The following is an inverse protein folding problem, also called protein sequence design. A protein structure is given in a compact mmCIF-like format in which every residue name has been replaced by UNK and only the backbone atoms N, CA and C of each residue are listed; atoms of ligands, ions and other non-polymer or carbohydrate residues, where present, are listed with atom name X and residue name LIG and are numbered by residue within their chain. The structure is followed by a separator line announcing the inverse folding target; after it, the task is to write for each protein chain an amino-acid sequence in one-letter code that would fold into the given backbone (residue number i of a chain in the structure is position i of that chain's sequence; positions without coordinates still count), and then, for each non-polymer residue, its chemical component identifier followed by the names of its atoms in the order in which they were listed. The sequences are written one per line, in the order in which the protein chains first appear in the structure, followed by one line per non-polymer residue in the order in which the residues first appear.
data_IF_062842808839
#
_entry.id   IF_062842808839
#
_cell.length_a   1.000
_cell.length_b   1.000
_cell.length_c   1.000
_cell.angle_alpha   90.00
_cell.angle_beta   90.00
_cell.angle_gamma   90.00
#
_symmetry.space_group_name_H-M   'P 1'
#
loop_
_entity.id
_entity.type
_entity.pdbx_description
1 polymer ?
#
# COMPACT_ATOMS: atom_id res chain seq x y z
N UNK A 1 -82.86 -20.49 -22.42
CA UNK A 1 -83.50 -21.49 -22.17
C UNK A 1 -82.64 -22.17 -21.04
N UNK A 2 -83.34 -21.50 -19.39
CA UNK A 2 -84.03 -22.80 -18.47
C UNK A 2 -82.94 -24.13 -17.97
N UNK A 3 -82.57 -24.46 -16.69
CA UNK A 3 -83.27 -23.98 -15.19
C UNK A 3 -82.37 -25.10 -14.25
N UNK A 4 -82.32 -24.28 -13.42
CA UNK A 4 -82.83 -25.03 -12.32
C UNK A 4 -82.12 -25.95 -11.69
N UNK A 5 -81.33 -25.95 -10.56
CA UNK A 5 -82.11 -26.23 -9.46
C UNK A 5 -81.06 -27.40 -8.23
N UNK A 6 -80.76 -27.68 -7.38
CA UNK A 6 -81.55 -27.39 -5.93
C UNK A 6 -80.66 -27.40 -4.99
N UNK A 7 -81.03 -27.08 -3.57
CA UNK A 7 -80.86 -27.73 -2.33
C UNK A 7 -80.64 -28.77 -1.91
N UNK A 8 -79.95 -29.54 -1.09
CA UNK A 8 -80.59 -30.23 -0.03
C UNK A 8 -79.22 -30.23 0.96
N UNK A 9 -79.38 -29.88 2.16
CA UNK A 9 -79.08 -30.11 3.34
C UNK A 9 -79.59 -31.43 3.80
N UNK A 10 -78.21 -31.85 4.87
CA UNK A 10 -78.24 -32.87 5.85
C UNK A 10 -76.80 -32.80 6.96
N UNK A 11 -77.47 -32.87 7.98
CA UNK A 11 -76.54 -32.76 9.66
C UNK A 11 -76.40 -34.11 10.01
N UNK A 12 -75.36 -34.56 10.84
CA UNK A 12 -75.66 -35.26 11.81
C UNK A 12 -74.10 -36.07 12.33
N UNK A 13 -73.59 -35.29 12.72
CA UNK A 13 -73.84 -35.65 14.65
C UNK A 13 -72.31 -36.85 14.42
N UNK A 14 -71.18 -36.57 15.31
CA UNK A 14 -70.74 -37.47 16.06
C UNK A 14 -69.89 -38.61 15.66
N UNK A 15 -68.71 -38.17 16.80
CA UNK A 15 -67.84 -39.06 17.70
C UNK A 15 -66.69 -38.81 17.68
N UNK A 16 -66.34 -38.33 18.91
CA UNK A 16 -64.71 -38.18 19.51
C UNK A 16 -64.12 -39.39 19.28
N UNK A 17 -62.97 -39.79 18.54
CA UNK A 17 -61.92 -40.24 19.38
C UNK A 17 -60.60 -39.41 19.41
N UNK A 18 -59.90 -39.40 20.14
CA UNK A 18 -58.71 -38.64 20.87
C UNK A 18 -57.47 -39.50 20.07
N UNK A 19 -56.93 -38.75 19.22
CA UNK A 19 -55.68 -39.47 19.07
C UNK A 19 -54.68 -38.68 19.75
N UNK A 20 -53.84 -38.83 21.13
CA UNK A 20 -52.71 -38.26 21.19
C UNK A 20 -51.37 -38.52 20.31
N UNK A 21 -51.32 -37.34 19.22
CA UNK A 21 -50.11 -37.26 18.91
C UNK A 21 -48.85 -37.05 19.39
N UNK A 22 -48.18 -37.30 20.35
CA UNK A 22 -47.09 -37.25 20.60
C UNK A 22 -46.17 -36.30 20.04
N UNK A 23 -46.25 -34.94 20.13
CA UNK A 23 -45.12 -33.72 19.57
C UNK A 23 -43.56 -34.04 20.09
N UNK A 24 -42.89 -34.70 19.43
CA UNK A 24 -41.44 -34.98 19.40
C UNK A 24 -41.38 -32.86 19.34
N UNK A 25 -40.45 -32.42 20.50
CA UNK A 25 -39.74 -31.03 20.10
C UNK A 25 -38.71 -31.08 19.27
N UNK A 26 -38.72 -29.93 18.41
CA UNK A 26 -37.65 -29.91 17.35
C UNK A 26 -36.67 -29.22 17.79
N UNK A 27 -35.80 -30.10 18.04
CA UNK A 27 -34.71 -29.94 18.58
C UNK A 27 -33.36 -28.25 17.83
N UNK A 28 -33.84 -26.62 18.51
CA UNK A 28 -33.90 -25.93 18.34
C UNK A 28 -31.96 -25.85 18.31
N UNK A 29 -31.25 -26.04 17.51
CA UNK A 29 -30.00 -25.78 17.11
C UNK A 29 -29.78 -24.33 17.66
N UNK A 30 -29.49 -24.45 19.36
CA UNK A 30 -28.73 -22.93 19.47
C UNK A 30 -27.57 -22.78 18.89
N UNK A 31 -27.66 -21.64 17.87
CA UNK A 31 -26.13 -21.17 17.41
C UNK A 31 -25.21 -20.84 18.63
N UNK A 32 -24.24 -21.08 18.69
CA UNK A 32 -23.97 -20.70 19.97
C UNK A 32 -23.20 -19.64 19.12
N UNK A 33 -23.03 -18.20 19.06
CA UNK A 33 -22.31 -17.19 18.96
C UNK A 33 -21.39 -17.05 20.15
N UNK A 34 -19.83 -17.72 19.26
CA UNK A 34 -18.55 -17.44 20.11
C UNK A 34 -18.42 -15.89 20.35
N UNK A 35 -19.02 -15.03 21.23
CA UNK A 35 -18.49 -14.07 21.53
C UNK A 35 -16.67 -14.11 21.68
N UNK A 36 -16.01 -13.62 20.91
CA UNK A 36 -14.58 -13.61 20.95
C UNK A 36 -14.33 -12.63 22.08
N UNK A 37 -14.38 -12.25 23.39
CA UNK A 37 -13.95 -11.75 23.80
C UNK A 37 -12.30 -11.59 23.44
N UNK A 38 -11.67 -10.30 22.98
CA UNK A 38 -10.12 -9.79 22.69
C UNK A 38 -10.06 -9.01 24.23
N UNK A 39 -9.18 -10.27 24.58
CA UNK A 39 -8.82 -9.87 26.01
C UNK A 39 -7.41 -8.93 25.12
N UNK A 40 -7.62 -7.53 25.25
CA UNK A 40 -6.80 -6.28 25.39
C UNK A 40 -5.32 -6.77 26.24
N UNK A 41 -4.44 -7.09 25.52
CA UNK A 41 -2.89 -7.04 25.97
C UNK A 41 -2.71 -6.12 25.63
N UNK A 42 -1.93 -5.52 27.28
CA UNK A 42 -1.52 -3.89 26.46
C UNK A 42 -0.12 -4.02 25.73
N UNK A 43 -0.25 -3.21 24.22
CA UNK A 43 1.17 -3.45 23.59
C UNK A 43 2.45 -3.24 24.70
N UNK A 44 3.46 -3.77 24.25
CA UNK A 44 4.56 -3.95 25.19
C UNK A 44 5.07 -1.69 24.97
N UNK A 45 5.54 -1.33 25.82
CA UNK A 45 5.85 0.13 25.82
C UNK A 45 7.02 -0.15 24.76
N UNK A 46 6.83 0.15 23.54
CA UNK A 46 7.97 0.95 22.77
C UNK A 46 7.77 2.57 22.21
N UNK A 47 8.53 2.87 23.43
CA UNK A 47 8.75 4.73 23.40
C UNK A 47 9.60 4.60 21.75
N UNK A 48 9.86 3.96 20.76
CA UNK A 48 10.44 4.58 19.83
C UNK A 48 9.06 5.18 18.90
N UNK A 49 8.66 6.28 19.25
CA UNK A 49 8.07 6.85 17.39
C UNK A 49 9.10 6.72 16.98
N UNK A 50 8.68 6.28 15.26
CA UNK A 50 9.49 6.50 13.79
C UNK A 50 9.99 7.91 14.24
N UNK A 51 11.52 8.09 14.16
CA UNK A 51 11.92 9.62 13.96
C UNK A 51 11.47 10.31 12.30
N UNK A 52 10.42 10.54 12.27
CA UNK A 52 9.58 11.00 11.29
C UNK A 52 10.09 12.81 11.26
N UNK A 53 11.25 13.20 12.26
CA UNK A 53 11.27 14.52 12.00
C UNK A 53 12.61 14.54 10.97
N UNK A 54 13.18 13.53 10.07
CA UNK A 54 13.66 13.66 9.15
C UNK A 54 13.40 13.41 7.64
N UNK A 55 12.33 14.35 7.55
CA UNK A 55 11.47 15.20 6.27
C UNK A 55 11.49 14.33 5.32
N UNK A 56 11.68 12.53 4.73
CA UNK A 56 11.73 12.53 3.58
C UNK A 56 11.24 10.96 3.74
N UNK A 57 10.69 10.55 4.80
CA UNK A 57 10.07 9.76 5.08
C UNK A 57 10.87 8.01 5.18
N UNK A 58 10.51 7.21 5.10
CA UNK A 58 11.29 5.73 4.92
C UNK A 58 12.36 5.95 3.47
N UNK A 59 13.43 6.37 3.90
CA UNK A 59 14.65 5.89 2.79
C UNK A 59 15.56 5.19 3.39
N UNK A 60 15.78 4.32 4.08
CA UNK A 60 16.74 3.45 4.29
C UNK A 60 16.85 2.67 3.18
N UNK A 61 18.14 2.42 2.52
CA UNK A 61 18.29 1.23 1.70
C UNK A 61 18.00 0.00 2.06
N UNK A 62 17.92 -0.81 0.65
CA UNK A 62 17.64 -2.03 0.86
C UNK A 62 15.90 -2.53 0.95
N UNK A 63 16.28 -3.78 0.68
CA UNK A 63 14.80 -4.25 0.50
C UNK A 63 14.38 -4.82 1.76
N UNK A 64 12.81 -5.36 2.32
CA UNK A 64 12.01 -5.79 3.83
C UNK A 64 11.10 -6.60 3.25
N UNK A 65 11.58 -7.65 3.97
CA UNK A 65 10.53 -8.91 4.02
C UNK A 65 10.56 -10.04 5.08
N UNK A 66 9.56 -10.18 5.21
CA UNK A 66 8.68 -11.57 5.97
C UNK A 66 8.21 -12.90 5.65
N UNK A 67 8.47 -13.57 5.78
CA UNK A 67 7.23 -14.81 5.58
C UNK A 67 6.51 -14.99 6.87
N UNK A 68 5.25 -15.70 7.35
CA UNK A 68 4.98 -15.80 8.58
C UNK A 68 3.88 -17.03 8.49
N UNK A 69 4.26 -18.05 9.32
CA UNK A 69 3.24 -19.48 9.34
C UNK A 69 1.67 -18.52 9.76
N UNK A 70 0.68 -18.85 9.04
CA UNK A 70 -0.82 -18.34 9.15
C UNK A 70 -1.57 -18.46 10.57
N UNK A 71 -1.65 -20.05 10.65
CA UNK A 71 -1.78 -20.44 11.94
C UNK A 71 -1.34 -20.11 13.32
N UNK A 72 -0.03 -20.30 13.63
CA UNK A 72 0.87 -20.17 14.35
C UNK A 72 1.29 -18.87 14.45
N UNK A 73 1.34 -18.09 13.33
CA UNK A 73 1.88 -16.45 13.63
C UNK A 73 3.44 -16.78 13.48
N UNK A 74 4.09 -17.88 13.43
CA UNK A 74 5.62 -18.24 13.76
C UNK A 74 6.20 -17.31 12.36
N UNK A 75 7.07 -16.97 12.60
CA UNK A 75 8.17 -15.76 11.54
C UNK A 75 9.29 -17.03 10.93
N UNK A 76 9.06 -17.32 9.67
CA UNK A 76 9.51 -18.53 9.25
C UNK A 76 10.69 -17.77 8.56
N UNK A 77 10.96 -16.56 7.87
CA UNK A 77 12.49 -15.73 7.17
C UNK A 77 11.89 -14.24 7.81
N UNK A 78 13.06 -13.63 7.83
CA UNK A 78 12.54 -11.97 7.86
C UNK A 78 13.77 -11.39 7.22
N UNK A 79 13.77 -10.42 6.92
CA UNK A 79 15.08 -9.29 6.49
C UNK A 79 14.66 -8.18 6.63
N UNK A 80 14.95 -6.92 7.72
CA UNK A 80 14.72 -5.78 7.68
C UNK A 80 13.63 -5.54 7.76
N UNK A 81 12.79 -6.51 8.60
CA UNK A 81 11.33 -6.43 8.45
C UNK A 81 10.28 -5.54 9.72
N UNK A 82 11.57 -4.57 10.52
CA UNK A 82 10.78 -3.76 11.29
C UNK A 82 11.55 -2.37 10.42
N UNK A 83 12.01 -2.67 9.17
CA UNK A 83 12.16 -0.72 8.81
C UNK A 83 11.21 -0.21 8.08
N UNK A 84 11.26 0.77 8.64
CA UNK A 84 9.53 2.14 7.88
C UNK A 84 10.13 1.65 6.26
N UNK A 85 9.03 1.61 5.74
CA UNK A 85 8.44 1.37 4.04
C UNK A 85 7.15 1.96 3.97
N UNK A 86 7.03 2.94 2.74
CA UNK A 86 5.88 3.27 2.27
C UNK A 86 5.40 2.12 1.27
N UNK A 87 3.98 2.19 1.93
CA UNK A 87 3.01 1.00 1.20
C UNK A 87 2.68 1.03 -0.39
N UNK A 88 2.86 1.96 -0.35
CA UNK A 88 1.83 2.30 -1.55
C UNK A 88 0.55 1.17 -1.59
N UNK A 89 0.02 0.25 -3.07
CA UNK A 89 -1.18 0.15 -2.54
C UNK A 89 -1.72 -1.02 -1.88
N UNK A 90 -0.49 -1.90 -1.51
CA UNK A 90 -0.87 -2.69 -0.30
C UNK A 90 -1.44 -1.86 0.75
N UNK A 91 -1.81 -0.72 1.13
CA UNK A 91 -2.40 0.05 2.00
C UNK A 91 -4.08 -0.08 1.51
N UNK A 92 -4.46 -0.80 0.61
CA UNK A 92 -5.84 -1.33 0.09
C UNK A 92 -6.49 -2.60 0.82
N UNK A 93 -5.13 -3.54 1.51
CA UNK A 93 -5.22 -4.21 1.91
C UNK A 93 -6.08 -4.09 3.68
N UNK A 94 -5.49 -3.03 4.17
CA UNK A 94 -6.48 -2.54 6.08
C UNK A 94 -7.85 -1.58 5.32
N UNK A 95 -7.60 -1.09 4.17
CA UNK A 95 -9.15 -0.61 3.06
C UNK A 95 -10.13 -1.80 3.06
N UNK A 96 -9.94 -3.07 2.73
CA UNK A 96 -10.21 -4.75 2.55
C UNK A 96 -10.42 -4.99 3.96
N UNK A 97 -9.53 -4.81 4.94
CA UNK A 97 -10.20 -5.26 6.13
C UNK A 97 -11.31 -4.97 6.77
N UNK A 98 -11.47 -3.14 6.89
CA UNK A 98 -12.48 -2.72 7.32
C UNK A 98 -13.66 -2.94 7.20
N UNK A 99 -13.75 -3.11 5.62
CA UNK A 99 -14.68 -3.70 4.39
C UNK A 99 -15.00 -4.72 4.88
N UNK A 100 -14.69 -6.26 5.10
CA UNK A 100 -14.84 -6.71 5.32
C UNK A 100 -15.31 -7.53 6.91
N UNK A 101 -14.90 -6.16 7.95
CA UNK A 101 -15.34 -6.18 8.96
C UNK A 101 -17.12 -5.74 9.31
N UNK A 102 -16.89 -4.45 7.91
CA UNK A 102 -18.17 -4.06 8.05
C UNK A 102 -19.40 -5.08 6.82
N UNK A 103 -19.15 -5.76 6.47
CA UNK A 103 -19.68 -6.69 5.78
C UNK A 103 -20.12 -8.10 6.67
N UNK A 104 -18.61 -8.33 7.44
CA UNK A 104 -19.50 -9.54 8.57
C UNK A 104 -20.29 -9.27 9.65
N UNK A 105 -19.94 -7.69 9.92
CA UNK A 105 -20.78 -7.25 11.11
C UNK A 105 -22.43 -6.77 10.59
N UNK A 106 -22.62 -7.14 9.37
CA UNK A 106 -23.75 -6.93 8.59
C UNK A 106 -24.19 -5.39 8.42
N UNK A 107 -23.57 -4.56 8.73
CA UNK A 107 -23.25 -3.06 8.14
C UNK A 107 -23.76 -2.89 7.01
N UNK A 108 -23.07 -3.03 6.16
CA UNK A 108 -23.29 -3.12 4.56
C UNK A 108 -23.31 -4.78 3.75
N UNK A 109 -23.94 -5.04 2.35
CA UNK A 109 -23.66 -5.86 2.07
C UNK A 109 -22.64 -5.95 0.50
N UNK A 110 -22.83 -6.90 -0.03
CA UNK A 110 -21.79 -6.77 -1.56
C UNK A 110 -22.47 -6.22 -2.38
N UNK A 111 -23.73 -5.95 -2.16
CA UNK A 111 -24.53 -5.23 -3.30
C UNK A 111 -24.81 -3.57 -2.79
N UNK A 112 -24.69 -3.31 -1.45
CA UNK A 112 -24.81 -2.20 -1.11
C UNK A 112 -24.13 -1.24 -2.28
N UNK A 113 -24.67 -0.01 -2.64
CA UNK A 113 -24.42 0.90 -3.63
C UNK A 113 -23.54 2.19 -2.42
N UNK A 114 -21.97 2.27 -2.93
CA UNK A 114 -21.32 2.86 -2.48
C UNK A 114 -21.20 4.71 -3.33
N UNK A 115 -22.34 5.61 -2.75
CA UNK A 115 -21.40 6.99 -3.85
C UNK A 115 -19.98 6.94 -4.32
N UNK A 116 -20.19 7.57 -5.35
CA UNK A 116 -18.97 8.19 -6.01
C UNK A 116 -18.45 9.71 -6.00
N UNK A 117 -17.94 10.23 -5.01
CA UNK A 117 -17.65 11.39 -4.57
C UNK A 117 -16.95 12.38 -6.06
N UNK A 118 -16.65 13.33 -6.31
CA UNK A 118 -15.89 14.21 -7.12
C UNK A 118 -14.34 13.36 -6.76
N UNK A 119 -14.05 13.88 -5.63
CA UNK A 119 -12.32 13.59 -5.03
C UNK A 119 -12.42 12.01 -5.41
N UNK A 120 -12.93 10.91 -5.50
CA UNK A 120 -13.38 9.46 -5.74
C UNK A 120 -13.00 9.59 -7.32
N UNK A 121 -13.74 10.15 -8.29
CA UNK A 121 -13.48 9.85 -9.36
C UNK A 121 -12.54 10.29 -9.86
N UNK A 122 -12.11 11.55 -9.66
CA UNK A 122 -10.68 12.21 -9.97
C UNK A 122 -9.09 11.48 -9.33
N UNK A 123 -9.10 11.22 -8.67
CA UNK A 123 -7.84 9.94 -7.89
C UNK A 123 -7.48 8.94 -9.15
N UNK A 124 -6.00 9.69 -9.81
CA UNK A 124 -4.99 9.08 -10.38
C UNK A 124 -4.31 8.12 -9.57
N UNK A 125 -2.92 7.74 -10.62
CA UNK A 125 -3.30 6.88 -11.77
C UNK A 125 -4.22 5.84 -12.22
N UNK A 126 -4.56 4.67 -11.17
CA UNK A 126 -4.52 3.81 -11.53
C UNK A 126 -6.29 3.38 -11.15
N UNK A 127 -7.15 4.02 -11.70
CA UNK A 127 -8.47 3.99 -12.04
C UNK A 127 -9.49 2.96 -13.03
N UNK A 128 -10.99 2.55 -12.00
CA UNK A 128 -12.23 2.36 -13.06
C UNK A 128 -12.30 3.26 -13.80
N UNK A 129 -12.02 4.51 -13.83
CA UNK A 129 -12.50 5.61 -14.90
C UNK A 129 -14.42 5.71 -13.59
N UNK A 130 -15.24 5.65 -12.97
CA UNK A 130 -15.97 5.69 -12.30
C UNK A 130 -16.37 7.32 -12.03
N UNK A 131 -17.52 7.67 -12.62
CA UNK A 131 -17.91 9.20 -12.48
C UNK A 131 -18.68 9.60 -11.50
N UNK A 132 -18.57 11.04 -11.33
CA UNK A 132 -18.73 11.89 -10.17
C UNK A 132 -20.30 11.44 -10.16
N UNK A 133 -20.59 11.47 -8.69
CA UNK A 133 -22.60 11.45 -8.75
C UNK A 133 -22.76 9.89 -9.06
N UNK A 134 -22.32 8.59 -9.81
CA UNK A 134 -22.57 7.86 -9.79
C UNK A 134 -22.16 6.76 -8.85
N UNK A 135 -22.80 5.49 -8.99
CA UNK A 135 -22.59 4.49 -7.81
C UNK A 135 -21.61 3.45 -8.28
N UNK A 136 -20.84 2.36 -7.34
CA UNK A 136 -20.75 1.13 -7.39
C UNK A 136 -20.82 0.53 -6.12
N UNK A 137 -21.14 -0.91 -6.74
CA UNK A 137 -21.49 -1.72 -5.17
C UNK A 137 -19.80 -2.12 -4.99
N UNK A 138 -20.53 -2.29 -3.84
CA UNK A 138 -19.09 -2.61 -2.61
C UNK A 138 -18.76 -4.14 -2.73
N UNK A 139 -18.93 -5.01 -3.69
CA UNK A 139 -18.22 -6.11 -4.43
C UNK A 139 -17.20 -5.46 -5.93
N UNK A 140 -18.32 -4.93 -6.63
CA UNK A 140 -17.17 -4.53 -7.52
C UNK A 140 -16.03 -3.26 -7.35
N UNK A 141 -16.08 -3.07 -6.19
CA UNK A 141 -14.89 -1.77 -5.33
C UNK A 141 -13.66 -2.52 -5.12
N UNK A 142 -14.27 -4.26 -4.17
CA UNK A 142 -13.50 -4.76 -4.02
C UNK A 142 -12.64 -5.56 -5.07
N UNK A 143 -13.34 -6.01 -5.89
CA UNK A 143 -12.83 -6.76 -6.81
C UNK A 143 -12.11 -5.71 -7.77
N UNK A 144 -12.16 -4.39 -8.06
CA UNK A 144 -11.49 -3.70 -8.68
C UNK A 144 -9.55 -3.19 -7.89
N UNK A 145 -10.30 -3.73 -6.36
CA UNK A 145 -8.79 -3.22 -5.79
C UNK A 145 -8.16 -4.41 -5.84
N UNK A 146 -8.56 -5.14 -5.51
CA UNK A 146 -8.10 -6.94 -5.55
C UNK A 146 -7.39 -6.70 -6.54
N UNK A 147 -7.98 -7.03 -8.09
CA UNK A 147 -7.12 -7.04 -9.45
C UNK A 147 -6.58 -5.98 -9.77
N UNK A 148 -6.71 -4.74 -10.16
CA UNK A 148 -6.65 -3.64 -10.69
C UNK A 148 -5.85 -2.92 -10.55
N UNK A 149 -6.09 -2.97 -8.68
CA UNK A 149 -5.75 -1.43 -7.44
C UNK A 149 -6.17 -0.42 -7.95
N UNK A 150 -7.60 0.02 -8.13
CA UNK A 150 -8.21 0.88 -8.18
C UNK A 150 -8.00 1.64 -7.45
N UNK A 151 -7.60 2.86 -7.30
CA UNK A 151 -7.69 4.30 -6.66
C UNK A 151 -9.12 4.87 -5.75
N UNK A 152 -9.71 5.34 -7.11
CA UNK A 152 -11.00 5.58 -7.29
C UNK A 152 -12.08 4.24 -6.72
N UNK A 153 -11.62 3.27 -6.72
CA UNK A 153 -12.75 2.38 -5.80
C UNK A 153 -12.46 2.62 -4.39
N UNK A 154 -11.17 2.37 -4.07
CA UNK A 154 -10.32 2.22 -2.86
C UNK A 154 -11.19 4.15 -2.16
N UNK A 155 -10.72 4.76 -2.79
CA UNK A 155 -11.22 6.40 -2.30
C UNK A 155 -12.71 6.44 -1.84
N UNK A 156 -13.34 5.72 -3.25
CA UNK A 156 -15.33 6.03 -2.60
C UNK A 156 -15.73 5.15 -1.76
N UNK A 157 -14.66 3.56 -1.65
CA UNK A 157 -15.25 3.05 -0.26
C UNK A 157 -14.71 3.13 0.66
N UNK A 158 -13.06 4.26 1.16
CA UNK A 158 -12.63 4.66 2.27
C UNK A 158 -13.99 5.82 2.58
N UNK A 159 -14.20 6.36 1.69
CA UNK A 159 -15.50 7.95 1.64
C UNK A 159 -16.50 6.94 2.52
N UNK A 160 -17.06 6.33 2.09
CA UNK A 160 -18.12 5.44 2.31
C UNK A 160 -17.91 4.69 4.00
N UNK A 161 -17.12 4.08 3.76
CA UNK A 161 -16.78 3.36 5.45
C UNK A 161 -16.74 4.89 6.63
N UNK A 162 -15.46 5.40 6.02
CA UNK A 162 -15.57 6.71 7.04
C UNK A 162 -16.35 7.66 7.28
N UNK A 163 -17.81 7.24 6.66
CA UNK A 163 -19.32 8.52 6.91
C UNK A 163 -18.92 9.20 6.26
N UNK A 164 -18.33 9.25 4.58
CA UNK A 164 -18.34 10.25 3.92
C UNK A 164 -17.11 11.37 4.08
N UNK A 165 -15.94 10.59 4.28
CA UNK A 165 -14.09 11.28 4.71
C UNK A 165 -13.55 9.85 4.78
N UNK A 166 -12.78 10.27 3.69
CA UNK A 166 -11.39 9.41 3.58
C UNK A 166 -10.34 9.50 4.72
N UNK A 167 -10.80 10.71 4.86
CA UNK A 167 -9.52 11.17 6.33
C UNK A 167 -9.82 10.37 7.50
N UNK A 168 -11.02 9.96 7.71
CA UNK A 168 -11.35 9.93 9.02
C UNK A 168 -11.53 8.18 8.73
N UNK A 169 -11.71 7.66 7.87
CA UNK A 169 -11.50 6.27 7.00
C UNK A 169 -10.11 6.13 7.40
N UNK A 170 -9.17 6.73 6.93
CA UNK A 170 -7.53 7.02 7.44
C UNK A 170 -7.04 6.56 8.43
N UNK A 171 -7.77 7.45 9.56
CA UNK A 171 -7.38 7.33 11.19
C UNK A 171 -8.15 6.06 11.42
N UNK A 172 -9.56 5.25 11.14
CA UNK A 172 -9.97 3.97 11.59
C UNK A 172 -9.02 2.74 11.09
N UNK A 173 -8.46 3.24 9.83
CA UNK A 173 -7.27 2.50 9.37
C UNK A 173 -6.12 2.34 10.75
N UNK A 174 -5.44 3.75 10.78
CA UNK A 174 -4.26 3.39 11.99
C UNK A 174 -4.88 2.52 13.04
N UNK A 175 -6.18 3.46 13.95
CA UNK A 175 -6.62 2.70 15.12
C UNK A 175 -6.77 0.85 14.66
N UNK A 176 -7.02 0.89 13.33
CA UNK A 176 -7.31 -0.77 13.26
C UNK A 176 -6.04 -1.53 12.90
N UNK A 177 -4.93 -0.93 12.73
CA UNK A 177 -3.58 -1.58 12.55
C UNK A 177 -2.81 -1.45 13.96
N UNK A 178 -2.80 -0.04 14.56
CA UNK A 178 -2.62 -0.63 15.98
C UNK A 178 -3.01 -1.59 17.04
N UNK A 179 -4.53 -1.82 16.69
CA UNK A 179 -5.49 -3.13 17.66
C UNK A 179 -4.66 -4.43 17.42
N UNK A 180 -4.30 -4.59 15.42
CA UNK A 180 -3.34 -5.68 14.83
C UNK A 180 -2.18 -5.76 15.84
N UNK A 181 -1.58 -4.84 16.56
CA UNK A 181 -0.06 -4.69 16.56
C UNK A 181 0.86 -4.36 15.46
N UNK A 182 0.78 -3.46 14.72
CA UNK A 182 1.42 -2.37 13.49
C UNK A 182 1.77 -1.94 13.99
N UNK A 183 2.42 -2.03 15.07
CA UNK A 183 2.72 -1.11 15.82
C UNK A 183 3.48 0.77 15.11
N UNK A 184 3.95 0.23 13.85
CA UNK A 184 4.89 1.12 13.26
C UNK A 184 4.12 1.55 11.70
N UNK A 185 2.79 1.53 11.76
CA UNK A 185 1.77 1.81 10.54
C UNK A 185 1.13 3.01 10.80
N UNK A 186 0.99 3.59 10.19
CA UNK A 186 0.36 5.00 9.90
C UNK A 186 -0.53 5.14 8.19
N UNK A 187 -1.85 5.15 8.10
CA UNK A 187 -2.29 5.59 7.21
C UNK A 187 -2.66 6.80 7.14
N UNK A 188 -2.40 7.46 5.67
CA UNK A 188 -3.06 9.09 5.27
C UNK A 188 -4.02 9.28 4.34
N UNK A 189 -4.42 7.85 3.47
CA UNK A 189 -6.00 7.88 2.33
C UNK A 189 -6.02 5.93 2.67
N UNK A 190 -7.04 5.83 1.98
CA UNK A 190 -7.44 4.51 1.72
C UNK A 190 -6.90 4.09 0.38
N UNK A 191 -6.08 4.63 -0.57
CA UNK A 191 -5.87 3.63 -1.93
C UNK A 191 -4.16 3.64 -1.92
N UNK A 192 -3.23 4.31 -0.75
CA UNK A 192 -1.80 4.26 -0.97
C UNK A 192 -1.58 5.27 -1.77
N UNK A 193 -2.18 6.05 -2.12
CA UNK A 193 -1.36 7.09 -2.67
C UNK A 193 -0.08 7.94 -2.23
N UNK A 194 0.46 8.47 -2.55
CA UNK A 194 1.83 8.83 -1.82
C UNK A 194 1.45 10.16 -0.49
N UNK A 195 1.70 9.89 0.43
CA UNK A 195 2.17 10.88 1.70
C UNK A 195 2.78 10.39 2.49
N UNK A 196 3.56 11.42 2.93
CA UNK A 196 4.72 11.29 3.71
C UNK A 196 4.57 10.93 5.37
N UNK A 197 3.11 10.70 5.47
CA UNK A 197 3.10 10.02 7.33
C UNK A 197 2.43 8.73 6.85
N UNK A 198 2.12 8.60 5.50
CA UNK A 198 1.89 6.89 5.36
C UNK A 198 2.88 6.26 5.18
N UNK A 199 3.09 5.24 6.34
CA UNK A 199 4.23 4.18 6.57
C UNK A 199 3.85 3.27 7.16
N UNK A 200 4.73 1.97 7.18
CA UNK A 200 4.27 0.41 7.44
C UNK A 200 6.03 -0.19 6.99
N UNK A 201 5.61 -1.32 8.04
CA UNK A 201 7.08 -2.22 8.07
C UNK A 201 6.24 -3.72 7.23
N UNK A 202 7.08 -4.36 6.83
CA UNK A 202 7.14 -5.97 6.15
C UNK A 202 6.18 -6.50 6.91
N UNK A 203 7.02 -6.73 8.88
CA UNK A 203 5.89 -7.00 9.54
C UNK A 203 4.62 -6.56 9.94
N UNK A 204 4.50 -5.48 10.00
CA UNK A 204 2.93 -5.09 10.17
C UNK A 204 2.11 -5.49 9.05
N UNK A 205 2.52 -5.44 7.90
CA UNK A 205 1.69 -5.95 6.33
C UNK A 205 1.49 -7.70 6.31
N UNK A 206 2.58 -8.07 7.37
CA UNK A 206 2.43 -9.93 7.69
C UNK A 206 1.41 -9.77 8.48
N UNK A 207 1.53 -9.00 9.81
CA UNK A 207 0.48 -9.48 10.44
C UNK A 207 -1.09 -9.11 9.84
N UNK A 208 -1.31 -7.78 9.21
CA UNK A 208 -2.56 -7.97 8.58
C UNK A 208 -2.94 -8.73 7.60
N UNK A 209 -1.69 -8.99 6.48
CA UNK A 209 -1.85 -10.51 5.80
C UNK A 209 -2.71 -11.42 6.43
N UNK A 210 -2.08 -11.95 7.24
CA UNK A 210 -2.49 -12.79 8.36
C UNK A 210 -3.76 -12.87 8.55
N UNK A 211 -4.37 -11.35 9.17
CA UNK A 211 -5.49 -10.91 10.08
C UNK A 211 -6.92 -11.77 9.03
N UNK A 212 -5.96 -10.95 7.34
CA UNK A 212 -7.10 -10.98 6.79
C UNK A 212 -7.31 -12.55 6.21
N UNK A 213 -6.59 -13.50 6.34
CA UNK A 213 -6.68 -14.86 5.81
C UNK A 213 -7.27 -15.66 7.40
N UNK A 214 -6.90 -15.09 8.32
CA UNK A 214 -7.54 -15.98 9.05
C UNK A 214 -9.23 -15.62 9.75
N UNK A 215 -9.32 -14.53 9.95
CA UNK A 215 -10.59 -14.33 10.31
C UNK A 215 -11.83 -13.93 9.00
N UNK A 216 -11.37 -14.07 7.66
CA UNK A 216 -12.25 -13.52 6.17
C UNK A 216 -11.67 -14.31 5.59
N UNK A 217 -12.42 -15.68 5.85
CA UNK A 217 -11.48 -16.95 5.10
C UNK A 217 -12.85 -17.06 3.67
N UNK A 218 -14.17 -16.36 4.51
CA UNK A 218 -15.61 -16.45 3.29
C UNK A 218 -15.44 -15.48 1.82
N UNK A 219 -13.98 -14.29 2.28
CA UNK A 219 -13.79 -13.35 1.24
C UNK A 219 -12.04 -13.57 0.83
N UNK A 220 -11.96 -14.82 1.14
CA UNK A 220 -10.39 -14.84 0.24
C UNK A 220 -10.62 -15.14 -1.34
N UNK A 221 -11.60 -15.46 -1.93
CA UNK A 221 -11.59 -15.77 -2.78
C UNK A 221 -11.69 -14.54 -4.36
N UNK A 222 -12.06 -13.22 -3.31
CA UNK A 222 -11.54 -11.69 -3.83
C UNK A 222 -10.29 -11.74 -4.25
N UNK A 223 -8.98 -12.27 -3.42
CA UNK A 223 -7.84 -12.05 -3.96
C UNK A 223 -7.08 -13.06 -5.07
N UNK A 224 -8.10 -14.07 -4.94
CA UNK A 224 -7.58 -15.36 -5.92
C UNK A 224 -8.32 -14.48 -7.50
N UNK A 225 -9.22 -13.92 -7.59
CA UNK A 225 -10.08 -13.66 -9.30
C UNK A 225 -8.54 -13.38 -10.17
N UNK A 226 -8.78 -13.42 -11.27
CA UNK A 226 -7.95 -13.12 -12.08
C UNK A 226 -8.51 -11.98 -13.20
N UNK A 227 -9.73 -12.05 -13.44
CA UNK A 227 -10.30 -11.02 -13.94
C UNK A 227 -11.45 -10.65 -13.38
N UNK A 228 -12.62 -9.69 -13.95
CA UNK A 228 -14.10 -9.79 -13.77
C UNK A 228 -14.38 -8.68 -14.81
N UNK A 229 -15.65 -8.86 -15.03
CA UNK A 229 -16.45 -7.73 -16.17
C UNK A 229 -16.83 -6.62 -15.33
N UNK A 230 -16.69 -5.57 -15.71
CA UNK A 230 -17.25 -4.26 -15.12
C UNK A 230 -17.57 -3.32 -16.35
N UNK A 231 -18.97 -2.99 -16.32
CA UNK A 231 -19.67 -2.37 -17.46
C UNK A 231 -19.33 -2.91 -18.98
N UNK A 232 -19.55 -4.08 -18.94
CA UNK A 232 -18.74 -4.63 -20.31
C UNK A 232 -17.75 -4.58 -20.76
N UNK A 233 -16.74 -3.97 -19.45
CA UNK A 233 -15.18 -4.13 -19.62
C UNK A 233 -14.42 -5.39 -19.17
N UNK A 234 -13.58 -5.75 -19.89
CA UNK A 234 -12.77 -7.10 -18.79
C UNK A 234 -11.47 -6.70 -18.26
N UNK A 235 -12.00 -6.53 -17.04
CA UNK A 235 -10.65 -6.16 -15.79
C UNK A 235 -9.71 -7.34 -15.48
N UNK A 236 -7.85 -6.91 -15.82
CA UNK A 236 -7.60 -8.03 -15.55
C UNK A 236 -7.01 -8.11 -14.00
N UNK A 237 -6.13 -8.88 -13.41
CA UNK A 237 -5.54 -9.03 -12.41
C UNK A 237 -4.20 -8.38 -12.77
N UNK A 238 -3.43 -7.50 -11.84
CA UNK A 238 -2.19 -6.61 -11.98
C UNK A 238 -1.19 -8.22 -11.28
N UNK A 239 -1.76 -9.28 -10.62
CA UNK A 239 -0.85 -9.89 -9.26
C UNK A 239 -0.42 -11.27 -10.18
N UNK A 240 0.64 -10.86 -10.16
CA UNK A 240 1.95 -12.22 -11.45
C UNK A 240 1.98 -13.12 -10.49
N UNK A 241 1.50 -13.53 -9.32
CA UNK A 241 1.63 -14.72 -8.07
C UNK A 241 0.78 -15.84 -8.64
N UNK A 242 -0.48 -15.11 -8.28
CA UNK A 242 -1.43 -15.70 -8.92
C UNK A 242 -1.67 -16.52 -10.34
N UNK A 243 -0.84 -16.36 -11.42
CA UNK A 243 -0.62 -17.43 -12.65
C UNK A 243 0.64 -18.14 -12.46
N UNK A 244 1.69 -17.61 -11.75
CA UNK A 244 3.35 -17.89 -11.83
C UNK A 244 3.41 -18.80 -10.57
N UNK A 245 2.86 -19.01 -9.40
CA UNK A 245 3.29 -19.78 -7.82
C UNK A 245 1.95 -20.38 -7.70
N UNK A 246 2.64 -21.67 -7.52
CA UNK A 246 1.92 -22.88 -7.36
C UNK A 246 1.00 -22.36 -5.71
N UNK A 247 -0.24 -22.36 -5.79
CA UNK A 247 -0.45 -22.32 -4.46
C UNK A 247 -1.04 -20.89 -3.79
N UNK A 248 -0.49 -19.97 -4.60
CA UNK A 248 -1.03 -18.35 -4.43
C UNK A 248 -2.70 -18.22 -3.93
N UNK A 249 -2.80 -17.93 -3.22
CA UNK A 249 -4.18 -17.88 -2.73
C UNK A 249 -4.24 -15.74 -3.02
N UNK A 250 -3.24 -15.43 -3.22
CA UNK A 250 -3.60 -13.60 -3.18
C UNK A 250 -2.36 -12.65 -3.12
N UNK A 251 -2.08 -11.74 -2.53
CA UNK A 251 -2.96 -10.88 -2.61
C UNK A 251 -2.70 -9.31 -2.99
N UNK A 252 -1.68 -9.10 -3.03
CA UNK A 252 -1.44 -7.19 -3.34
C UNK A 252 -0.39 -6.81 -3.75
N UNK A 253 -0.32 -6.17 -5.06
CA UNK A 253 0.72 -5.46 -5.28
C UNK A 253 0.30 -4.09 -4.69
N UNK A 254 2.07 -3.38 -4.98
CA UNK A 254 2.00 -2.05 -4.58
C UNK A 254 2.94 -1.11 -4.98
N UNK A 255 2.89 -0.61 -6.11
CA UNK A 255 4.29 0.58 -6.54
C UNK A 255 3.72 1.96 -6.25
N UNK A 256 4.92 2.48 -5.72
CA UNK A 256 5.18 4.35 -6.36
C UNK A 256 6.42 4.57 -6.60
N UNK A 257 6.77 5.30 -7.22
CA UNK A 257 8.38 5.59 -7.52
C UNK A 257 9.32 5.74 -6.03
N UNK A 258 8.50 6.24 -4.81
CA UNK A 258 9.28 6.62 -3.51
C UNK A 258 9.30 4.65 -3.15
N UNK A 259 8.02 4.10 -2.94
CA UNK A 259 7.86 2.62 -2.64
C UNK A 259 8.68 1.86 -3.34
N UNK A 260 9.05 1.63 -4.35
CA UNK A 260 9.30 0.76 -5.21
C UNK A 260 8.54 -0.49 -5.43
N UNK A 261 8.61 -1.64 -6.05
CA UNK A 261 7.68 -3.00 -6.10
C UNK A 261 7.84 -3.24 -4.53
N UNK A 262 6.40 -3.56 -4.13
CA UNK A 262 5.86 -4.39 -2.81
C UNK A 262 4.91 -5.10 -3.87
N UNK A 263 4.94 -5.86 -2.29
CA UNK A 263 4.04 -7.70 -2.93
C UNK A 263 3.74 -7.88 -1.84
N UNK A 264 2.47 -8.44 -1.29
CA UNK A 264 2.40 -9.31 -0.03
C UNK A 264 1.50 -10.42 -1.46
N UNK A 265 2.03 -12.25 -0.50
CA UNK A 265 1.33 -13.40 -0.93
C UNK A 265 1.00 -13.93 0.00
N UNK A 266 -0.06 -14.53 -0.09
CA UNK A 266 -0.85 -15.78 0.65
C UNK A 266 -0.56 -16.83 -0.25
N UNK A 267 -0.23 -18.05 0.45
CA UNK A 267 -0.48 -19.57 -0.63
C UNK A 267 -0.57 -20.12 0.78
N UNK A 268 -1.01 -21.62 0.11
CA UNK A 268 -1.28 -22.81 0.71
C UNK A 268 -1.36 -24.02 -0.16
N UNK A 269 -0.22 -24.97 0.42
CA UNK A 269 0.03 -26.27 0.31
C UNK A 269 -0.25 -27.02 1.06
N UNK A 270 -1.18 -28.24 0.56
CA UNK A 270 -1.77 -28.89 1.68
C UNK A 270 -2.00 -28.89 2.78
N UNK A 271 -2.83 -27.83 3.12
CA UNK A 271 -3.09 -27.49 4.55
C UNK A 271 -2.41 -26.56 5.42
N UNK A 272 -1.22 -26.39 4.82
CA UNK A 272 0.01 -25.47 5.37
C UNK A 272 -0.25 -24.17 4.63
N UNK A 273 -0.35 -22.86 5.46
CA UNK A 273 -0.77 -21.90 4.92
C UNK A 273 0.34 -20.37 5.48
N UNK A 274 0.72 -19.87 4.24
CA UNK A 274 2.03 -18.80 4.35
C UNK A 274 1.45 -17.53 3.82
N UNK A 275 1.83 -16.31 4.46
CA UNK A 275 1.90 -15.57 3.97
C UNK A 275 3.35 -14.95 3.90
N UNK A 276 3.53 -14.13 2.90
CA UNK A 276 4.74 -13.49 2.36
C UNK A 276 4.98 -11.90 2.43
N UNK A 277 5.77 -11.21 2.39
CA UNK A 277 5.80 -9.60 2.22
C UNK A 277 7.01 -9.30 1.79
N UNK A 278 6.89 -8.79 0.72
CA UNK A 278 8.56 -7.98 0.25
C UNK A 278 7.93 -6.74 0.05
N UNK A 279 9.14 -5.68 0.59
CA UNK A 279 8.85 -4.27 -0.03
C UNK A 279 10.30 -3.75 -0.21
N UNK A 280 10.06 -2.68 -1.32
CA UNK A 280 11.00 -1.84 -1.83
C UNK A 280 12.24 -2.73 -3.02
N UNK A 281 11.53 -3.37 -3.39
CA UNK A 281 12.39 -4.19 -4.63
C UNK A 281 12.58 -3.47 -5.72
N UNK A 282 13.77 -3.41 -6.44
CA UNK A 282 14.16 -2.54 -7.65
C UNK A 282 13.18 -3.03 -8.49
N UNK A 283 12.56 -3.93 -8.96
CA UNK A 283 11.98 -4.39 -9.96
C UNK A 283 10.91 -5.29 -10.15
N UNK A 284 9.76 -5.66 -10.73
CA UNK A 284 8.51 -6.83 -10.37
C UNK A 284 9.18 -8.44 -10.40
N UNK A 285 10.48 -8.61 -11.66
CA UNK A 285 11.04 -9.52 -11.22
C UNK A 285 11.90 -10.16 -9.97
N UNK A 286 12.50 -8.82 -9.61
CA UNK A 286 13.22 -9.49 -8.14
C UNK A 286 12.10 -9.55 -7.23
N UNK A 287 10.86 -8.79 -7.26
CA UNK A 287 9.87 -8.77 -5.95
C UNK A 287 9.32 -10.25 -6.02
N UNK A 288 8.64 -10.98 -7.36
CA UNK A 288 8.46 -12.26 -7.70
C UNK A 288 9.07 -13.56 -7.35
N UNK A 289 10.86 -13.46 -7.69
CA UNK A 289 11.86 -14.24 -7.43
C UNK A 289 12.17 -14.50 -5.75
N UNK A 290 12.08 -13.32 -4.77
CA UNK A 290 12.08 -13.09 -3.80
C UNK A 290 11.24 -13.94 -2.98
N UNK A 291 9.71 -13.54 -3.43
CA UNK A 291 9.16 -13.73 -3.01
C UNK A 291 8.39 -15.29 -3.31
N UNK A 292 8.74 -15.93 -4.12
CA UNK A 292 8.52 -17.56 -4.74
C UNK A 292 10.00 -18.14 -3.74
N UNK A 293 11.45 -17.68 -3.53
CA UNK A 293 12.32 -18.65 -2.93
C UNK A 293 11.74 -18.58 -1.60
N UNK A 294 11.34 -17.09 -0.86
CA UNK A 294 10.76 -17.18 0.53
C UNK A 294 9.99 -18.31 0.58
N UNK A 295 8.72 -18.00 0.17
CA UNK A 295 7.55 -18.73 0.33
C UNK A 295 7.90 -20.66 0.02
N UNK A 296 8.99 -20.95 -0.93
CA UNK A 296 9.16 -22.41 -1.51
C UNK A 296 10.18 -22.84 0.14
N UNK A 297 11.06 -21.81 0.38
CA UNK A 297 11.60 -22.10 1.95
C UNK A 297 10.87 -22.51 2.75
N UNK A 298 9.73 -21.46 3.17
CA UNK A 298 8.96 -22.01 4.12
C UNK A 298 8.14 -22.94 4.20
N UNK A 299 7.51 -23.70 2.78
CA UNK A 299 7.16 -24.70 2.75
C UNK A 299 8.41 -25.80 2.95
N UNK A 300 9.55 -25.75 3.13
CA UNK A 300 10.50 -27.45 3.41
C UNK A 300 10.31 -27.47 2.00
N UNK A 301 10.19 -27.15 0.91
CA UNK A 301 10.80 -27.56 -0.86
C UNK A 301 12.20 -26.80 -0.81
N UNK A 302 13.00 -27.66 -1.39
CA UNK A 302 14.10 -27.35 -2.77
C UNK A 302 13.20 -25.98 -3.64
N UNK A 303 13.91 -24.56 -3.83
CA UNK A 303 13.82 -23.86 -4.87
C UNK A 303 13.59 -24.46 -6.00
N UNK A 304 12.97 -24.79 -6.72
CA UNK A 304 12.96 -25.35 -8.37
C UNK A 304 13.13 -23.47 -8.65
N UNK A 305 14.44 -23.86 -9.16
CA UNK A 305 14.90 -22.41 -9.79
C UNK A 305 14.24 -22.58 -11.26
N UNK A 306 13.50 -20.88 -11.69
CA UNK A 306 12.24 -20.65 -12.41
C UNK A 306 13.49 -20.05 -13.42
N UNK A 307 12.83 -20.40 -14.47
CA UNK A 307 13.40 -20.28 -15.82
C UNK A 307 13.68 -18.56 -15.74
N UNK A 308 12.94 -17.97 -15.43
CA UNK A 308 13.09 -16.30 -15.26
C UNK A 308 14.74 -16.34 -14.10
N UNK A 309 14.50 -16.49 -13.47
CA UNK A 309 15.94 -17.08 -12.25
C UNK A 309 16.94 -17.90 -13.11
N UNK A 310 16.75 -18.57 -14.13
CA UNK A 310 17.90 -18.98 -14.90
C UNK A 310 18.24 -18.11 -15.94
N UNK A 311 16.99 -16.90 -16.42
CA UNK A 311 17.77 -16.42 -17.22
C UNK A 311 18.41 -15.05 -16.26
N UNK A 312 18.24 -14.74 -15.11
CA UNK A 312 18.35 -13.56 -14.27
C UNK A 312 19.99 -14.47 -14.56
N UNK A 313 20.39 -15.20 -13.81
CA UNK A 313 21.75 -15.96 -13.43
C UNK A 313 22.58 -15.83 -14.97
N UNK A 314 21.75 -16.35 -15.98
CA UNK A 314 22.66 -16.61 -17.24
C UNK A 314 23.06 -15.12 -18.01
N UNK A 315 22.38 -13.58 -17.28
CA UNK A 315 22.98 -12.43 -17.99
C UNK A 315 24.27 -12.09 -17.49
N UNK A 316 25.13 -11.84 -18.06
CA UNK A 316 26.59 -11.36 -16.90
C UNK A 316 26.10 -9.71 -17.17
N UNK A 317 25.30 -9.42 -16.44
CA UNK A 317 25.35 -7.78 -16.78
C UNK A 317 26.47 -7.09 -15.75
N UNK A 318 27.64 -7.29 -16.81
CA UNK A 318 28.87 -6.18 -15.57
C UNK A 318 28.82 -6.87 -13.92
N UNK A 319 30.48 -7.08 -13.87
CA UNK A 319 31.08 -7.69 -12.79
C UNK A 319 30.90 -7.09 -11.40
N UNK A 320 30.24 -7.81 -10.60
CA UNK A 320 30.68 -7.58 -9.56
C UNK A 320 31.84 -7.04 -8.93
N UNK A 321 31.86 -5.81 -8.10
CA UNK A 321 32.92 -5.50 -7.62
C UNK A 321 33.31 -6.31 -6.16
N UNK A 322 34.13 -7.74 -6.32
CA UNK A 322 34.35 -8.72 -5.28
C UNK A 322 34.96 -7.29 -4.23
N UNK A 323 34.43 -7.33 -2.89
CA UNK A 323 35.08 -6.39 -1.91
C UNK A 323 35.64 -7.62 -1.39
N UNK A 324 36.89 -7.42 -1.91
CA UNK A 324 38.05 -8.17 -1.01
C UNK A 324 38.22 -7.79 0.82
N UNK A 325 37.85 -8.27 1.40
CA UNK A 325 37.91 -8.03 3.25
C UNK A 325 39.71 -7.90 3.01
N UNK A 326 39.92 -6.61 3.17
CA UNK A 326 41.22 -6.54 3.46
C UNK A 326 40.98 -6.53 5.27
N UNK A 327 41.96 -7.44 5.55
CA UNK A 327 42.29 -6.83 6.80
C UNK A 327 42.57 -6.10 7.63
N UNK A 328 41.43 -5.35 8.68
CA UNK A 328 41.86 -4.47 9.93
C UNK A 328 42.97 -4.49 10.43
N UNK A 329 44.07 -3.90 10.16
CA UNK A 329 44.99 -3.45 11.10
C UNK A 329 44.61 -2.15 11.81
N UNK A 330 44.63 -2.65 13.28
CA UNK A 330 44.88 -1.89 14.32
C UNK A 330 45.49 -0.65 14.38
N UNK A 331 45.16 0.34 14.19
CA UNK A 331 45.89 1.94 14.10
C UNK A 331 45.47 2.39 15.28
N UNK A 332 46.26 2.35 16.10
CA UNK A 332 47.00 3.45 17.46
C UNK A 332 45.70 4.77 17.23
N UNK A 333 45.36 4.82 18.65
CA UNK A 333 44.38 5.83 19.03
C UNK A 333 45.47 7.40 18.74
N UNK A 334 44.64 8.12 18.12
CA UNK A 334 44.81 9.58 18.04
C UNK A 334 44.02 10.39 19.02
N UNK A 335 44.69 10.71 19.60
CA UNK A 335 44.25 12.44 20.56
C UNK A 335 43.61 13.31 19.52
N UNK A 336 42.66 13.86 19.96
CA UNK A 336 41.68 15.04 19.41
C UNK A 336 42.25 16.30 19.81
N UNK A 337 42.86 16.71 18.36
CA UNK A 337 43.44 17.98 18.20
C UNK A 337 41.94 18.91 18.47
N UNK A 338 42.34 20.49 19.00
CA UNK A 338 41.13 21.44 19.35
C UNK A 338 40.55 22.02 17.83
N UNK A 339 39.42 21.50 17.32
CA UNK A 339 38.95 22.92 16.74
C UNK A 339 38.98 23.70 16.47
N UNK A 340 39.71 24.26 15.17
CA UNK A 340 39.93 25.44 14.61
C UNK A 340 38.65 26.04 14.22
N UNK A 341 38.11 27.65 15.36
CA UNK A 341 37.52 28.01 14.78
C UNK A 341 36.97 28.67 13.62
N UNK A 342 36.33 28.46 12.68
CA UNK A 342 36.71 28.97 11.43
C UNK A 342 35.18 30.61 11.97
N UNK A 343 35.75 31.35 11.30
CA UNK A 343 35.37 32.88 11.59
C UNK A 343 33.89 32.80 10.66
N UNK A 344 32.70 33.41 11.28
CA UNK A 344 31.78 33.53 10.99
C UNK A 344 32.55 35.33 10.45
N UNK A 345 32.09 35.51 9.01
CA UNK A 345 31.89 36.62 8.38
C UNK A 345 32.30 35.91 6.71
N UNK A 346 31.24 35.25 6.20
CA UNK A 346 31.40 35.76 4.86
C UNK A 346 30.28 36.34 4.30
N UNK A 347 29.80 37.50 4.55
CA UNK A 347 28.85 38.62 3.80
C UNK A 347 29.07 37.90 2.48
N UNK A 348 27.54 37.64 2.10
CA UNK A 348 27.06 37.56 0.98
C UNK A 348 27.52 38.44 0.15
N UNK A 349 27.45 38.72 -1.31
CA UNK A 349 27.59 40.09 -1.90
C UNK A 349 26.43 40.33 -2.27
N UNK A 350 25.70 41.24 -2.60
CA UNK A 350 24.05 42.33 -2.46
C UNK A 350 24.22 41.81 -4.39
N UNK A 351 23.64 40.96 -4.54
CA UNK A 351 23.93 40.97 -5.86
C UNK A 351 23.85 39.43 -6.14
N UNK A 352 23.63 38.26 -5.34
CA UNK A 352 23.90 36.71 -6.01
C UNK A 352 22.63 36.48 -7.00
N UNK A 353 23.34 36.71 -8.05
CA UNK A 353 21.72 36.24 -9.17
C UNK A 353 21.15 34.88 -8.91
N UNK A 354 19.88 34.41 -8.62
CA UNK A 354 19.09 33.02 -7.94
C UNK A 354 18.51 32.65 -9.50
N UNK A 355 19.71 32.42 -10.44
CA UNK A 355 19.41 31.43 -11.92
C UNK A 355 19.29 29.90 -11.26
N UNK A 356 19.80 29.32 -10.43
CA UNK A 356 20.04 28.24 -10.23
C UNK A 356 19.16 27.38 -9.55
N UNK A 357 19.09 26.07 -10.02
CA UNK A 357 17.77 24.96 -9.71
C UNK A 357 18.68 23.89 -9.15
N UNK A 358 18.01 23.10 -8.09
CA UNK A 358 18.43 21.91 -7.54
C UNK A 358 16.88 21.00 -8.41
N UNK A 359 17.31 20.36 -9.23
CA UNK A 359 16.79 19.16 -9.95
C UNK A 359 16.70 17.81 -9.29
N UNK A 360 15.69 17.52 -8.66
CA UNK A 360 15.25 16.33 -7.95
C UNK A 360 15.10 15.21 -8.46
N UNK A 361 14.85 14.82 -10.01
CA UNK A 361 14.48 13.89 -10.31
C UNK A 361 12.81 14.01 -11.40
N UNK A 362 13.19 13.23 -12.16
CA UNK A 362 12.01 12.94 -12.90
C UNK A 362 11.07 11.56 -13.00
N UNK A 363 9.91 11.90 -12.64
CA UNK A 363 8.89 10.92 -12.20
C UNK A 363 7.50 10.80 -12.72
N UNK A 364 6.76 9.09 -13.10
CA UNK A 364 5.86 9.19 -13.89
C UNK A 364 4.67 9.47 -13.42
N UNK A 365 4.66 9.98 -11.69
CA UNK A 365 3.36 10.82 -11.33
C UNK A 365 3.81 12.20 -10.83
N UNK A 366 2.86 13.42 -11.04
CA UNK A 366 2.50 14.47 -10.78
C UNK A 366 2.34 14.58 -9.53
N UNK A 367 1.66 13.71 -8.33
CA UNK A 367 2.11 13.66 -7.05
C UNK A 367 3.50 13.27 -6.54
N UNK A 368 4.19 12.73 -7.11
CA UNK A 368 5.20 12.08 -6.84
C UNK A 368 6.47 13.18 -7.08
N UNK A 369 6.57 13.65 -8.04
CA UNK A 369 7.27 14.89 -7.95
C UNK A 369 6.70 16.11 -7.07
N UNK A 370 5.90 16.40 -6.84
CA UNK A 370 5.06 17.43 -6.33
C UNK A 370 5.50 17.31 -4.77
N UNK A 371 5.38 15.90 -4.50
CA UNK A 371 5.73 15.47 -2.92
C UNK A 371 7.44 15.58 -2.64
N UNK A 372 8.13 15.26 -3.57
CA UNK A 372 9.80 15.89 -3.25
C UNK A 372 10.17 16.79 -3.45
N UNK A 373 9.16 17.54 -4.42
CA UNK A 373 9.76 19.09 -4.74
C UNK A 373 9.37 20.13 -3.31
N UNK A 374 8.32 19.75 -2.77
CA UNK A 374 7.60 20.27 -1.01
C UNK A 374 8.70 19.73 -0.41
N UNK A 375 9.02 18.52 -0.07
CA UNK A 375 9.58 17.75 1.16
C UNK A 375 11.18 18.52 0.96
N UNK A 376 11.37 18.55 -0.33
CA UNK A 376 13.42 19.42 -0.29
C UNK A 376 13.01 20.96 0.56
N UNK A 377 12.16 21.75 -0.17
CA UNK A 377 11.86 23.02 0.14
C UNK A 377 11.61 23.00 1.36
N UNK A 378 10.81 22.14 2.03
CA UNK A 378 10.84 22.45 3.85
C UNK A 378 12.01 21.56 4.71
N UNK A 379 12.84 21.01 4.81
CA UNK A 379 14.11 20.08 4.45
C UNK A 379 15.10 21.70 4.50
N UNK A 380 15.35 22.36 3.98
CA UNK A 380 16.28 23.64 3.82
C UNK A 380 15.81 25.03 3.88
N UNK A 381 14.54 25.17 3.96
CA UNK A 381 13.65 26.50 4.13
C UNK A 381 13.75 27.65 2.83
N UNK A 382 14.72 27.06 1.99
CA UNK A 382 14.85 27.64 0.75
C UNK A 382 14.39 27.37 -0.65
N UNK A 383 14.55 28.11 -1.50
CA UNK A 383 13.82 27.59 -2.88
C UNK A 383 12.07 27.58 -3.21
N UNK A 384 11.29 28.13 -4.51
CA UNK A 384 9.83 27.32 -4.94
C UNK A 384 10.39 25.87 -5.10
N UNK A 385 9.40 25.37 -4.62
CA UNK A 385 9.19 23.92 -5.11
C UNK A 385 8.72 24.23 -6.58
N UNK A 386 8.88 23.53 -7.35
CA UNK A 386 8.07 23.29 -8.53
C UNK A 386 7.86 22.16 -9.63
N UNK A 387 7.21 21.88 -10.63
CA UNK A 387 7.37 20.33 -11.16
C UNK A 387 6.73 21.12 -12.24
N UNK A 388 7.50 20.12 -13.43
CA UNK A 388 7.29 20.50 -14.56
C UNK A 388 6.96 18.94 -15.71
N UNK A 389 6.03 19.50 -16.74
CA UNK A 389 5.86 18.48 -17.35
C UNK A 389 6.84 18.30 -18.52
N UNK A 390 7.02 17.14 -18.76
CA UNK A 390 8.54 16.53 -19.62
C UNK A 390 8.23 15.33 -20.50
N UNK A 391 8.71 15.15 -21.34
CA UNK A 391 8.74 14.49 -22.28
C UNK A 391 9.68 13.28 -22.63
N UNK A 392 9.75 12.18 -22.21
CA UNK A 392 11.54 11.85 -22.80
C UNK A 392 10.99 10.13 -23.34
N UNK A 393 11.54 9.96 -24.46
CA UNK A 393 11.46 8.54 -25.00
C UNK A 393 9.79 8.03 -25.53
N UNK A 394 8.89 9.68 -25.82
CA UNK A 394 7.65 9.19 -25.64
C UNK A 394 6.57 9.03 -24.99
N UNK A 395 6.99 9.18 -23.23
CA UNK A 395 6.32 9.38 -22.40
C UNK A 395 6.13 10.70 -21.49
N UNK A 396 4.96 10.73 -20.84
CA UNK A 396 4.69 11.62 -20.18
C UNK A 396 5.46 11.81 -18.83
N UNK A 397 6.48 12.48 -18.21
CA UNK A 397 6.98 12.49 -17.13
C UNK A 397 7.12 13.96 -16.70
N UNK A 398 7.04 13.78 -15.13
CA UNK A 398 7.17 15.17 -14.07
C UNK A 398 8.47 15.38 -13.99
N UNK A 399 9.18 16.41 -13.89
CA UNK A 399 10.27 16.97 -13.65
C UNK A 399 10.25 17.60 -11.95
N UNK A 400 10.39 17.16 -11.03
CA UNK A 400 10.63 17.76 -9.63
C UNK A 400 12.12 18.49 -9.44
N UNK A 401 11.69 20.16 -8.99
CA UNK A 401 12.67 20.98 -8.78
C UNK A 401 12.57 21.70 -7.68
N UNK A 402 13.78 22.69 -7.03
CA UNK A 402 13.62 23.65 -6.36
C UNK A 402 14.06 24.59 -7.18
N UNK A 403 13.57 25.88 -7.43
CA UNK A 403 14.01 27.05 -8.20
C UNK A 403 14.23 28.58 -7.22
N UNK A 404 14.50 29.23 -7.59
CA UNK A 404 15.33 30.88 -7.43
C UNK A 404 16.24 30.25 -6.33
N UNK A 405 17.46 29.97 -6.47
CA UNK A 405 18.66 29.88 -5.49
C UNK A 405 19.85 30.07 -6.22
N UNK A 406 20.61 30.60 -5.09
CA UNK A 406 22.11 31.15 -5.87
C UNK A 406 22.73 29.45 -5.60
N UNK A 407 23.83 29.36 -6.99
CA UNK A 407 24.73 28.13 -6.89
C UNK A 407 25.30 27.96 -6.07
N UNK A 408 25.38 28.57 -4.63
CA UNK A 408 25.86 28.01 -3.29
C UNK A 408 24.86 27.39 -2.68
N UNK A 409 23.71 27.99 -2.40
CA UNK A 409 22.44 28.03 -1.87
C UNK A 409 21.71 25.76 -2.79
N UNK A 410 21.87 25.78 -4.54
CA UNK A 410 21.67 24.91 -4.75
C UNK A 410 22.52 23.95 -4.95
N UNK A 411 23.79 23.95 -4.58
CA UNK A 411 24.48 22.75 -4.38
C UNK A 411 24.66 22.59 -3.02
N UNK A 412 24.18 23.44 -2.05
CA UNK A 412 24.10 22.60 -0.40
C UNK A 412 22.62 21.78 -0.68
N UNK A 413 22.05 22.33 -0.91
CA UNK A 413 20.43 21.67 -1.26
C UNK A 413 20.90 19.91 -1.65
N UNK A 414 21.41 20.28 -3.04
CA UNK A 414 21.57 18.70 -3.82
C UNK A 414 22.89 17.91 -2.53
N UNK A 415 23.36 18.64 -2.45
CA UNK A 415 24.31 18.02 -1.08
C UNK A 415 24.11 16.98 -0.18
N UNK A 416 22.93 18.17 0.60
CA UNK A 416 22.30 17.43 1.99
C UNK A 416 21.14 16.47 1.09
N UNK A 417 20.52 16.39 0.15
CA UNK A 417 19.22 15.68 -0.71
C UNK A 417 20.51 14.27 -0.70
N UNK A 418 21.35 14.25 -1.95
CA UNK A 418 22.23 12.99 -1.91
C UNK A 418 22.60 11.83 -0.63
N UNK A 419 22.97 12.84 0.35
CA UNK A 419 23.42 12.24 1.77
C UNK A 419 22.42 11.40 1.99
N UNK A 420 21.04 11.65 1.86
CA UNK A 420 19.73 11.18 2.40
C UNK A 420 19.32 10.30 1.28
N UNK A 421 20.20 9.70 0.69
CA UNK A 421 19.31 9.17 -0.99
C UNK A 421 18.47 9.79 -1.81
N UNK A 422 18.39 10.86 -1.91
CA UNK A 422 17.71 11.56 -2.57
C UNK A 422 19.08 11.78 -3.61
N UNK A 423 18.52 11.46 -5.11
CA UNK A 423 18.99 12.05 -6.37
C UNK A 423 18.84 13.58 -6.40
N UNK A 424 19.81 14.33 -6.61
CA UNK A 424 20.37 15.68 -6.64
C UNK A 424 21.28 15.87 -7.66
N UNK A 425 21.05 16.88 -8.79
CA UNK A 425 21.56 17.80 -9.62
C UNK A 425 21.60 19.04 -9.63
N UNK A 426 22.53 20.45 -9.84
CA UNK A 426 22.82 21.61 -9.80
C UNK A 426 22.43 21.85 -11.45
N UNK A 427 21.49 22.40 -11.77
CA UNK A 427 21.47 23.16 -12.87
C UNK A 427 21.29 25.31 -13.03
N UNK A 428 21.71 25.53 -14.18
CA UNK A 428 21.40 27.00 -13.79
C UNK A 428 20.18 26.73 -15.29
N UNK A 429 19.35 27.83 -14.67
CA UNK A 429 18.10 28.18 -15.86
C UNK A 429 18.66 29.07 -17.05
N UNK A 430 18.31 28.38 -18.09
CA UNK A 430 17.83 29.14 -19.03
C UNK A 430 17.03 30.13 -18.93
N UNK A 431 17.71 31.37 -20.18
CA UNK A 431 16.92 32.61 -20.32
C UNK A 431 15.72 32.69 -20.56
N UNK A 432 14.91 31.46 -21.26
CA UNK A 432 13.42 31.13 -21.47
C UNK A 432 12.73 30.93 -20.09
N UNK A 433 13.46 30.28 -19.11
CA UNK A 433 13.01 29.65 -18.18
C UNK A 433 12.53 30.61 -17.20
N UNK A 434 13.68 31.70 -17.38
CA UNK A 434 13.61 33.28 -16.05
C UNK A 434 12.13 33.50 -16.58
N UNK A 435 11.77 33.75 -18.09
CA UNK A 435 10.79 34.42 -17.96
C UNK A 435 9.74 34.18 -17.52
N UNK A 436 9.16 32.71 -17.66
CA UNK A 436 8.27 32.40 -17.44
C UNK A 436 8.55 32.27 -15.59
N UNK A 437 8.91 32.45 -14.85
CA UNK A 437 8.97 33.05 -13.60
C UNK A 437 8.52 34.36 -12.84
N UNK A 438 9.18 35.03 -14.06
CA UNK A 438 8.79 36.17 -13.54
C UNK A 438 7.26 37.18 -13.75
N UNK A 439 6.29 35.88 -14.35
CA UNK A 439 4.60 36.02 -14.50
C UNK A 439 4.00 35.58 -13.07
N UNK A 440 4.81 34.40 -12.68
CA UNK A 440 4.08 33.66 -11.66
C UNK A 440 4.20 34.71 -10.21
N UNK A 441 5.07 35.51 -10.04
CA UNK A 441 5.21 36.69 -9.13
C UNK A 441 4.37 37.79 -8.66
N UNK A 442 3.65 38.22 -9.76
CA UNK A 442 2.88 38.86 -10.13
C UNK A 442 0.65 38.82 -9.99
N UNK A 443 0.32 37.88 -9.38
CA UNK A 443 -0.87 37.84 -9.21
C UNK A 443 -1.13 36.90 -7.37
#
# INVERSE_FOLDING_TARGET
MRNKGGLAKWALAGLYLAGFAAFSPASAHKKHHIIHHYIYHPAPNFSAQPDISSGFGPTSPGVSSIVMDVNSGQVVSAQGADTPRYPASLTKLMTLDLAFQALDAGRMTLDTQIPVSEHAAYVEPVKLGLQPGSTISVRSAILAMTTMSANDAATALGEYLGGGSEARCAQMMTLRAHALGMAQTEFANASGLPNPNQVTTARDLGLLARDLVLHYPQFQTFFEVTSFDFRGRKVFSNNGMLKSYYGATGMKTGYTDLARHNLVTSADRNGKELVGVVLHEPSWGYAYGQMTAMLDGGFGGHVPMTRAMVAAASNPAKPHMTVKLAQVETVASHTPTPATQIPDSVRQPAGATRHWVAQLGVYYYKTNARLIALKARDLRGRGIAQIEHVQRHGKDLWLAQLTGLTYAGAHDTCRALNAHGTQCDVRRLDSDHLAMLSEADGT
#
